data_IF_503249878354
#
_entry.id   IF_503249878354
#
_cell.length_a   1.000
_cell.length_b   1.000
_cell.length_c   1.000
_cell.angle_alpha   90.00
_cell.angle_beta   90.00
_cell.angle_gamma   90.00
#
_symmetry.space_group_name_H-M   'P 1'
#
loop_
_entity.id
_entity.type
_entity.pdbx_description
1 polymer ?
#
# COMPACT_ATOMS: atom_id res chain seq x y z
N UNK A 1 28.16 -10.74 -63.20
CA UNK A 1 29.07 -10.48 -62.99
C UNK A 1 29.36 -9.62 -61.61
N UNK A 2 28.22 -8.72 -61.07
CA UNK A 2 28.70 -8.16 -60.03
C UNK A 2 28.83 -9.17 -58.67
N UNK A 3 28.92 -10.34 -58.23
CA UNK A 3 29.34 -11.24 -57.47
C UNK A 3 30.83 -11.27 -57.48
N UNK A 4 30.86 -10.94 -59.06
CA UNK A 4 32.82 -11.88 -58.84
C UNK A 4 33.31 -10.57 -58.28
N UNK A 5 32.89 -9.35 -58.82
CA UNK A 5 33.78 -7.69 -58.42
C UNK A 5 33.76 -7.24 -57.05
N UNK A 6 32.77 -7.61 -56.62
CA UNK A 6 32.62 -7.42 -54.88
C UNK A 6 33.97 -8.89 -54.45
N UNK A 7 34.07 -9.91 -54.77
CA UNK A 7 34.82 -10.83 -54.43
C UNK A 7 36.49 -11.03 -54.00
N UNK A 8 36.62 -9.97 -55.37
CA UNK A 8 38.19 -9.69 -55.65
C UNK A 8 38.67 -8.46 -55.46
N UNK A 9 37.74 -7.44 -54.96
CA UNK A 9 37.76 -6.17 -53.70
C UNK A 9 38.13 -6.51 -52.48
N UNK A 10 37.54 -7.43 -51.91
CA UNK A 10 37.61 -8.22 -50.49
C UNK A 10 39.04 -9.13 -50.41
N UNK A 11 39.35 -9.32 -51.29
CA UNK A 11 41.07 -9.91 -50.97
C UNK A 11 42.28 -8.99 -51.36
N UNK A 12 41.92 -7.78 -51.04
CA UNK A 12 42.69 -7.05 -50.99
C UNK A 12 42.96 -6.11 -49.58
N UNK A 13 44.23 -6.06 -48.84
CA UNK A 13 44.69 -5.18 -47.92
C UNK A 13 43.52 -3.87 -47.25
N UNK A 14 43.41 -3.51 -48.30
CA UNK A 14 42.46 -1.96 -48.40
C UNK A 14 40.79 -2.35 -48.37
N UNK A 15 40.63 -3.70 -48.83
CA UNK A 15 39.00 -3.81 -49.13
C UNK A 15 38.89 -4.49 -47.30
N UNK A 16 39.96 -5.11 -47.15
CA UNK A 16 39.32 -5.70 -45.55
C UNK A 16 39.40 -4.61 -44.70
N UNK A 17 40.23 -3.64 -44.60
CA UNK A 17 40.40 -2.18 -44.14
C UNK A 17 38.80 -1.52 -43.82
N UNK A 18 38.62 -1.25 -45.70
CA UNK A 18 37.11 -0.67 -45.21
C UNK A 18 35.99 -1.72 -44.96
N UNK A 19 36.05 -2.74 -45.25
CA UNK A 19 35.11 -3.55 -44.04
C UNK A 19 35.33 -3.56 -43.12
N UNK A 20 36.57 -3.15 -42.30
CA UNK A 20 36.45 -3.20 -40.86
C UNK A 20 36.00 -1.98 -40.37
N UNK A 21 36.52 -0.88 -41.51
CA UNK A 21 35.97 0.57 -40.96
C UNK A 21 34.41 0.60 -41.32
N UNK A 22 33.79 -0.19 -41.90
CA UNK A 22 32.25 -0.30 -41.92
C UNK A 22 31.27 -0.87 -40.93
N UNK A 23 32.03 -1.69 -40.71
CA UNK A 23 32.01 -3.07 -39.74
C UNK A 23 31.52 -1.67 -38.23
N UNK A 24 32.84 -1.04 -38.17
CA UNK A 24 33.24 -0.17 -36.45
C UNK A 24 32.20 0.81 -36.76
N UNK A 25 31.97 1.48 -38.14
CA UNK A 25 31.08 2.49 -37.79
C UNK A 25 29.70 1.94 -37.66
N UNK A 26 29.21 1.04 -38.05
CA UNK A 26 27.92 0.11 -37.90
C UNK A 26 27.63 -0.18 -36.18
N UNK A 27 28.76 -0.78 -35.94
CA UNK A 27 28.52 -0.78 -34.29
C UNK A 27 28.66 0.42 -33.42
N UNK A 28 29.63 1.55 -34.02
CA UNK A 28 29.35 2.48 -33.03
C UNK A 28 28.27 3.13 -33.17
N UNK A 29 27.61 3.22 -34.72
CA UNK A 29 26.29 3.72 -34.89
C UNK A 29 25.23 2.97 -34.40
N UNK A 30 25.12 1.92 -34.25
CA UNK A 30 24.28 0.83 -32.83
C UNK A 30 24.46 1.19 -31.91
N UNK A 31 25.51 1.25 -31.00
CA UNK A 31 26.27 1.74 -29.69
C UNK A 31 25.35 2.95 -29.31
N UNK A 32 25.55 3.61 -30.15
CA UNK A 32 25.65 5.17 -30.07
C UNK A 32 24.03 5.82 -30.13
N UNK A 33 22.92 4.87 -30.83
CA UNK A 33 21.68 4.84 -30.84
C UNK A 33 21.22 3.84 -29.51
N UNK A 34 21.47 2.81 -28.71
CA UNK A 34 21.28 2.34 -27.62
C UNK A 34 21.89 3.31 -26.65
N UNK A 35 23.02 4.36 -26.42
CA UNK A 35 23.03 4.79 -25.53
C UNK A 35 22.22 6.05 -25.49
N UNK A 36 21.48 6.68 -26.81
CA UNK A 36 21.00 8.05 -26.88
C UNK A 36 19.32 7.25 -26.70
N UNK A 37 19.08 6.16 -26.93
CA UNK A 37 17.42 5.53 -26.57
C UNK A 37 17.23 4.75 -25.65
N UNK A 38 18.57 4.18 -25.24
CA UNK A 38 18.28 2.90 -24.16
C UNK A 38 18.31 3.47 -22.74
N UNK A 39 17.57 3.03 -21.98
CA UNK A 39 17.23 2.89 -20.73
C UNK A 39 18.23 3.56 -19.27
N UNK A 40 17.85 5.19 -19.55
CA UNK A 40 17.86 5.83 -18.28
C UNK A 40 16.91 6.78 -18.44
N UNK A 41 15.62 7.15 -19.17
CA UNK A 41 14.57 8.03 -18.17
C UNK A 41 14.16 7.81 -17.53
N UNK A 42 13.74 8.78 -16.45
CA UNK A 42 13.09 8.40 -15.47
C UNK A 42 12.05 8.82 -15.07
N UNK A 43 11.32 6.97 -16.00
CA UNK A 43 10.06 6.40 -15.49
C UNK A 43 10.26 4.79 -15.24
N UNK A 44 10.84 4.67 -14.64
CA UNK A 44 10.95 3.11 -14.19
C UNK A 44 9.39 2.94 -13.52
N UNK A 45 9.02 1.71 -14.12
CA UNK A 45 7.64 1.55 -13.98
C UNK A 45 7.45 1.52 -12.69
N UNK A 46 7.26 1.96 -12.15
CA UNK A 46 6.05 1.82 -10.68
C UNK A 46 5.81 0.97 -10.78
N UNK A 47 5.71 -0.14 -9.97
CA UNK A 47 4.65 -1.53 -9.63
C UNK A 47 3.64 -0.66 -9.31
N UNK A 48 2.48 0.00 -9.90
CA UNK A 48 1.17 -0.20 -9.40
C UNK A 48 0.88 -0.57 -8.14
N UNK A 49 1.29 -0.67 -6.75
CA UNK A 49 0.72 -1.76 -6.15
C UNK A 49 2.36 -1.91 -5.18
N UNK A 50 2.08 -0.73 -4.20
CA UNK A 50 3.38 -0.88 -3.91
C UNK A 50 3.13 -1.95 -2.41
N UNK A 51 3.46 -2.93 -2.23
CA UNK A 51 3.91 -3.95 -1.15
C UNK A 51 3.53 -2.86 -0.06
N UNK A 52 2.59 -3.80 0.97
CA UNK A 52 2.28 -2.81 2.03
C UNK A 52 3.91 -3.04 2.74
N UNK A 53 4.18 -2.07 3.76
CA UNK A 53 5.17 -2.04 4.32
C UNK A 53 5.09 -3.16 5.71
N UNK A 54 3.94 -3.99 5.61
CA UNK A 54 3.54 -4.92 6.60
C UNK A 54 3.60 -5.96 5.73
N UNK A 55 4.28 -7.05 6.46
CA UNK A 55 4.17 -8.76 5.65
C UNK A 55 3.15 -9.26 5.55
N UNK A 56 1.94 -9.66 4.62
CA UNK A 56 0.63 -10.39 4.72
C UNK A 56 -0.19 -9.09 5.18
N UNK A 57 -0.39 -7.95 5.12
CA UNK A 57 -1.38 -6.71 4.62
C UNK A 57 -1.38 -6.46 3.44
N UNK A 58 -2.94 -5.98 3.18
CA UNK A 58 -2.56 -4.78 2.00
C UNK A 58 -2.79 -3.85 2.61
N UNK A 59 -2.34 -2.77 1.70
CA UNK A 59 -2.82 -1.37 2.30
C UNK A 59 -4.04 -0.46 1.86
N UNK A 60 -4.90 0.05 2.17
CA UNK A 60 -6.38 0.70 1.80
C UNK A 60 -6.36 2.26 2.49
N UNK A 61 -7.15 2.90 0.94
CA UNK A 61 -6.69 4.53 1.87
C UNK A 61 -8.19 4.44 2.62
N UNK A 62 -8.91 5.53 3.19
CA UNK A 62 -9.64 5.25 3.88
C UNK A 62 -10.35 7.43 4.02
N UNK A 63 -11.20 7.98 4.03
CA UNK A 63 -11.67 8.95 4.17
C UNK A 63 -12.68 9.24 5.32
N UNK A 64 -12.64 10.13 6.29
CA UNK A 64 -13.61 10.18 7.22
C UNK A 64 -14.04 11.59 6.93
N UNK A 65 -15.97 11.25 7.14
CA UNK A 65 -16.38 12.65 7.03
C UNK A 65 -17.16 12.74 8.57
N UNK A 66 -16.07 13.88 9.09
CA UNK A 66 -16.64 14.12 10.43
C UNK A 66 -18.49 14.76 10.84
N UNK A 67 -19.08 14.67 11.80
CA UNK A 67 -20.40 14.70 12.12
C UNK A 67 -20.21 16.76 12.04
N UNK A 68 -21.61 17.05 11.43
CA UNK A 68 -22.36 18.67 11.45
C UNK A 68 -21.37 19.33 12.90
N UNK A 69 -20.64 20.40 12.35
CA UNK A 69 -19.93 20.84 13.41
C UNK A 69 -18.70 20.97 14.03
N UNK A 70 -18.65 19.56 13.83
CA UNK A 70 -17.15 19.04 14.18
C UNK A 70 -15.80 20.15 13.18
N UNK A 71 -14.54 20.22 13.40
CA UNK A 71 -13.47 20.55 12.71
C UNK A 71 -13.50 19.26 11.55
N UNK A 72 -13.07 20.21 10.93
CA UNK A 72 -13.05 19.00 9.40
C UNK A 72 -11.39 18.00 9.74
N UNK A 73 -11.67 17.13 8.97
CA UNK A 73 -10.78 15.87 9.23
C UNK A 73 -9.62 16.49 7.84
N UNK A 74 -8.61 15.71 7.46
CA UNK A 74 -7.23 16.32 6.92
C UNK A 74 -7.38 15.93 5.89
N UNK A 75 -8.63 14.97 4.78
CA UNK A 75 -8.85 14.07 3.48
C UNK A 75 -8.73 12.95 3.61
N UNK A 76 -7.85 12.48 2.67
CA UNK A 76 -7.94 10.65 2.92
C UNK A 76 -6.06 10.07 3.51
N UNK A 77 -6.71 9.34 4.51
CA UNK A 77 -5.61 8.76 5.40
C UNK A 77 -5.35 7.48 4.63
N UNK A 78 -3.85 6.31 5.23
CA UNK A 78 -3.73 5.17 4.40
C UNK A 78 -3.81 4.22 5.82
N UNK A 79 -4.04 3.27 5.64
CA UNK A 79 -4.43 2.15 6.77
C UNK A 79 -3.54 0.72 6.14
N UNK A 80 -3.68 -0.17 6.97
CA UNK A 80 -3.59 -1.87 6.69
C UNK A 80 -4.78 -1.99 6.41
N UNK A 81 -5.17 -2.89 6.16
CA UNK A 81 -6.34 -3.84 5.41
C UNK A 81 -6.01 -4.99 5.84
N UNK A 82 -7.15 -5.59 6.32
CA UNK A 82 -7.39 -6.80 7.06
C UNK A 82 -8.92 -7.38 6.49
N UNK A 83 -8.68 -8.09 5.91
CA UNK A 83 -10.37 -8.71 5.27
C UNK A 83 -10.61 -10.61 5.39
N UNK A 84 -9.43 -11.32 5.63
CA UNK A 84 -9.40 -12.53 5.76
C UNK A 84 -9.77 -12.65 7.39
N UNK A 85 -9.92 -14.02 7.83
CA UNK A 85 -10.34 -14.37 9.30
C UNK A 85 -8.81 -14.35 10.15
N UNK A 86 -7.69 -14.57 8.82
CA UNK A 86 -6.56 -15.23 9.53
C UNK A 86 -5.82 -13.31 9.56
N UNK A 87 -6.07 -12.88 9.03
CA UNK A 87 -5.53 -11.29 9.08
C UNK A 87 -6.27 -10.51 10.45
N UNK A 88 -7.70 -10.93 10.32
CA UNK A 88 -8.24 -10.24 11.33
C UNK A 88 -8.14 -10.51 13.05
N UNK A 89 -7.68 -12.20 13.06
CA UNK A 89 -7.22 -12.85 14.14
C UNK A 89 -5.53 -12.16 14.13
N UNK A 90 -4.68 -12.18 13.51
CA UNK A 90 -3.51 -11.58 13.77
C UNK A 90 -3.91 -10.07 13.73
N UNK A 91 -4.56 -9.36 13.34
CA UNK A 91 -4.58 -7.94 13.88
C UNK A 91 -2.81 -7.14 13.66
N UNK A 92 -2.58 -6.48 15.01
CA UNK A 92 -1.52 -5.31 15.25
C UNK A 92 -0.93 -6.01 16.31
N UNK A 93 -0.85 -7.72 16.60
CA UNK A 93 -0.45 -8.65 17.20
C UNK A 93 1.09 -8.67 16.75
N UNK A 94 2.46 -8.38 18.45
CA UNK A 94 3.75 -7.85 17.83
C UNK A 94 3.95 -7.02 17.28
N UNK A 95 3.32 -5.85 16.91
CA UNK A 95 3.84 -4.64 16.29
C UNK A 95 3.89 -3.29 17.51
N UNK A 96 4.93 -2.58 17.76
CA UNK A 96 4.76 -1.66 18.41
C UNK A 96 4.86 -0.24 17.90
N UNK A 97 4.12 -0.20 16.63
CA UNK A 97 3.66 0.96 15.81
C UNK A 97 2.84 0.50 14.58
N UNK A 98 2.36 1.42 13.80
CA UNK A 98 1.26 1.17 12.67
C UNK A 98 2.60 1.31 11.59
N UNK A 99 3.74 1.24 11.45
CA UNK A 99 4.68 1.54 10.63
C UNK A 99 4.55 2.63 9.40
N UNK A 100 4.01 3.83 9.84
CA UNK A 100 4.00 4.88 9.25
C UNK A 100 2.31 5.06 8.38
N UNK A 101 1.88 4.22 8.93
CA UNK A 101 -0.08 4.10 8.38
C UNK A 101 -0.94 4.92 9.46
N UNK A 102 -1.98 5.41 9.69
CA UNK A 102 -2.77 6.09 10.26
C UNK A 102 -3.75 5.34 11.00
N UNK A 103 -3.93 3.90 10.92
CA UNK A 103 -4.69 2.88 11.22
C UNK A 103 -4.60 1.30 10.61
N UNK A 104 -4.90 0.52 11.02
CA UNK A 104 -5.99 -0.87 10.91
C UNK A 104 -7.23 -0.80 10.74
N UNK A 105 -7.66 -0.78 8.91
CA UNK A 105 -9.05 -1.16 9.14
C UNK A 105 -9.07 -2.44 8.75
N UNK A 106 -10.51 -2.93 9.29
CA UNK A 106 -10.97 -4.29 9.15
C UNK A 106 -11.98 -3.88 8.86
N UNK A 107 -12.10 -5.11 7.42
CA UNK A 107 -13.61 -5.10 6.71
C UNK A 107 -14.26 -6.46 6.22
N UNK A 108 -15.04 -6.55 7.08
CA UNK A 108 -15.88 -7.60 7.34
C UNK A 108 -16.94 -7.96 5.73
N UNK A 109 -16.87 -9.19 5.22
CA UNK A 109 -18.08 -9.50 4.21
C UNK A 109 -19.52 -9.39 4.75
N UNK A 110 -19.51 -9.68 5.98
CA UNK A 110 -20.91 -9.55 6.45
C UNK A 110 -20.99 -8.69 7.85
N UNK A 111 -22.11 -8.18 8.57
CA UNK A 111 -22.48 -7.63 9.79
C UNK A 111 -21.50 -8.44 11.20
N UNK A 112 -21.38 -7.96 11.66
CA UNK A 112 -20.38 -8.63 12.45
C UNK A 112 -21.07 -7.89 13.58
N UNK A 113 -20.80 -8.80 14.98
CA UNK A 113 -20.92 -8.00 16.82
C UNK A 113 -19.97 -8.84 17.22
N UNK A 114 -18.75 -9.02 16.60
CA UNK A 114 -17.03 -9.68 17.35
C UNK A 114 -16.74 -8.54 18.18
N UNK A 115 -16.43 -8.80 19.62
CA UNK A 115 -15.64 -8.06 19.68
C UNK A 115 -14.29 -8.38 19.96
N UNK A 116 -12.99 -6.90 20.40
CA UNK A 116 -12.20 -7.01 19.86
C UNK A 116 -10.87 -7.71 20.89
N UNK A 117 -9.83 -7.82 20.96
CA UNK A 117 -8.87 -7.94 21.72
C UNK A 117 -7.67 -7.57 21.71
N UNK A 118 -6.92 -7.60 22.31
CA UNK A 118 -5.87 -7.24 22.69
C UNK A 118 -4.21 -7.95 23.07
N UNK A 119 -4.18 -9.22 22.76
CA UNK A 119 -3.52 -10.10 23.39
C UNK A 119 -2.51 -10.22 22.21
N UNK A 120 -1.26 -10.07 22.85
CA UNK A 120 0.12 -9.42 22.21
C UNK A 120 0.44 -8.50 21.51
N UNK A 121 -0.69 -7.29 21.40
CA UNK A 121 -0.56 -6.30 21.29
C UNK A 121 0.30 -5.06 21.85
N UNK A 122 1.46 -4.86 22.09
CA UNK A 122 2.21 -4.22 22.65
C UNK A 122 2.35 -2.55 23.02
N UNK A 123 1.08 -2.03 22.37
CA UNK A 123 0.76 -0.46 22.65
C UNK A 123 -0.86 -0.47 22.76
N UNK A 124 -0.97 0.61 23.78
CA UNK A 124 -2.26 0.71 23.82
C UNK A 124 -3.36 1.52 22.18
N UNK A 125 -4.27 1.11 22.07
CA UNK A 125 -5.20 1.24 20.69
C UNK A 125 -6.61 1.48 21.22
N UNK A 126 -7.25 2.34 20.26
CA UNK A 126 -8.69 2.50 20.29
C UNK A 126 -9.07 2.05 19.29
N UNK A 127 -10.03 1.57 19.21
CA UNK A 127 -11.14 0.75 18.09
C UNK A 127 -12.27 1.57 17.67
N UNK A 128 -12.62 2.07 16.67
CA UNK A 128 -13.76 2.48 16.38
C UNK A 128 -14.52 1.35 15.19
N UNK A 129 -15.93 1.08 15.57
CA UNK A 129 -17.01 0.45 15.07
C UNK A 129 -17.70 1.37 13.99
N UNK A 130 -17.93 0.47 13.10
CA UNK A 130 -19.16 0.97 11.76
C UNK A 130 -19.79 0.38 11.04
N UNK A 131 -21.19 1.11 11.09
CA UNK A 131 -22.08 0.28 10.27
C UNK A 131 -21.86 -0.22 8.26
N UNK A 132 -22.87 -0.88 7.84
CA UNK A 132 -22.37 -1.13 6.74
C UNK A 132 -22.58 -0.04 5.46
N UNK A 133 -23.13 1.02 6.48
CA UNK A 133 -22.83 2.02 5.10
C UNK A 133 -21.85 3.42 5.78
N UNK A 134 -21.19 2.83 6.64
CA UNK A 134 -19.70 3.04 7.13
C UNK A 134 -19.85 4.25 8.00
N UNK A 135 -21.26 4.53 8.94
CA UNK A 135 -21.76 5.29 10.00
C UNK A 135 -20.92 4.81 11.55
N UNK A 136 -21.03 6.06 12.36
CA UNK A 136 -20.15 5.48 13.74
C UNK A 136 -21.29 4.45 14.25
N UNK A 137 -20.70 3.63 14.90
CA UNK A 137 -21.77 2.68 16.06
C UNK A 137 -21.20 2.69 17.47
N UNK A 138 -19.82 2.71 17.17
CA UNK A 138 -19.33 3.10 18.77
C UNK A 138 -17.64 3.14 19.21
N UNK A 139 -16.93 3.37 20.01
CA UNK A 139 -15.64 3.42 20.19
C UNK A 139 -15.10 2.48 21.52
N UNK A 140 -14.12 2.24 21.69
CA UNK A 140 -13.87 1.93 22.55
C UNK A 140 -11.46 1.74 22.94
N UNK A 141 -11.46 2.24 23.89
CA UNK A 141 -10.16 2.45 24.40
C UNK A 141 -9.94 0.77 24.78
N UNK A 142 -8.24 0.32 24.35
CA UNK A 142 -8.25 -0.75 24.75
C UNK A 142 -7.05 -0.86 25.15
N UNK A 143 -6.95 -1.93 26.26
CA UNK A 143 -5.51 -1.78 27.22
C UNK A 143 -4.52 -3.10 26.59
N UNK A 144 -3.39 -3.09 26.68
CA UNK A 144 -2.27 -3.77 26.31
C UNK A 144 -2.49 -5.43 26.90
N UNK A 145 -2.40 -6.47 26.53
CA UNK A 145 -2.50 -7.85 27.24
C UNK A 145 -1.61 -8.88 26.38
N UNK A 146 -0.28 -8.74 27.33
CA UNK A 146 0.58 -10.49 26.81
C UNK A 146 -0.16 -11.71 26.99
N UNK A 147 -1.05 -12.20 27.77
CA UNK A 147 -1.22 -13.36 28.27
C UNK A 147 -2.70 -13.99 27.43
N UNK A 148 -3.20 -15.00 27.61
CA UNK A 148 -3.75 -15.71 27.04
C UNK A 148 -5.20 -15.57 27.37
N UNK A 149 -5.48 -14.94 28.11
CA UNK A 149 -6.75 -14.57 29.05
C UNK A 149 -7.54 -13.37 28.98
N UNK A 150 -7.39 -12.68 27.97
CA UNK A 150 -7.43 -11.44 27.09
C UNK A 150 -9.11 -10.70 27.71
N UNK A 151 -9.05 -9.50 28.05
CA UNK A 151 -10.70 -9.06 27.73
C UNK A 151 -10.88 -8.89 26.41
N UNK A 152 -12.32 -9.31 26.10
CA UNK A 152 -12.33 -8.63 24.80
C UNK A 152 -13.59 -7.26 24.72
N UNK A 153 -13.41 -6.51 24.07
CA UNK A 153 -14.28 -5.07 23.88
C UNK A 153 -15.18 -5.40 22.87
N UNK A 154 -16.25 -5.48 23.53
CA UNK A 154 -18.08 -5.46 22.17
C UNK A 154 -18.15 -4.37 21.86
N UNK A 155 -18.86 -4.17 20.76
CA UNK A 155 -19.47 -2.94 19.98
C UNK A 155 -20.49 -3.20 20.46
N UNK A 156 -21.19 -1.53 20.72
CA UNK A 156 -22.61 -1.38 20.92
C UNK A 156 -23.72 -1.93 20.12
N UNK A 157 -23.19 -2.57 18.94
CA UNK A 157 -24.26 -2.39 17.89
C UNK A 157 -23.12 -3.53 16.49
N UNK A 158 -24.04 -3.92 15.66
CA UNK A 158 -23.83 -4.47 14.51
C UNK A 158 -23.00 -3.37 13.39
N UNK A 159 -21.55 -3.66 13.06
CA UNK A 159 -20.95 -3.40 12.17
C UNK A 159 -20.26 -3.83 10.98
N UNK A 160 -19.81 -3.39 9.93
CA UNK A 160 -19.45 -3.74 9.22
C UNK A 160 -18.01 -3.77 8.63
N UNK A 161 -17.38 -2.20 9.33
CA UNK A 161 -16.27 -1.81 9.25
C UNK A 161 -15.51 -1.99 10.76
N UNK A 162 -14.11 -1.61 10.73
CA UNK A 162 -13.99 -1.55 12.39
C UNK A 162 -12.20 -0.92 12.01
N UNK A 163 -11.95 0.49 12.42
CA UNK A 163 -10.21 0.49 12.31
C UNK A 163 -9.71 1.10 14.12
N UNK A 164 -9.11 0.26 13.69
CA UNK A 164 -8.02 0.37 14.95
C UNK A 164 -7.12 1.56 14.73
N UNK A 165 -6.73 2.92 15.63
CA UNK A 165 -5.37 3.44 15.72
C UNK A 165 -4.70 3.47 17.11
N UNK A 166 -3.87 3.94 17.01
CA UNK A 166 -2.49 4.40 18.81
C UNK A 166 -3.73 4.93 19.11
N UNK A 167 -4.11 4.87 20.61
CA UNK A 167 -5.04 5.62 21.89
C UNK A 167 -5.02 6.75 21.57
N UNK A 168 -6.11 7.57 21.59
CA UNK A 168 -6.61 8.50 21.51
C UNK A 168 -6.27 9.14 19.90
N UNK A 169 -5.89 8.28 19.38
CA UNK A 169 -6.06 8.82 17.56
C UNK A 169 -7.21 9.35 16.86
N UNK A 170 -8.08 8.49 17.22
CA UNK A 170 -9.17 8.80 16.77
C UNK A 170 -9.68 10.19 16.13
N UNK A 171 -9.62 11.16 17.33
CA UNK A 171 -10.03 12.54 17.00
C UNK A 171 -9.44 13.79 16.13
N UNK A 172 -8.09 13.04 15.63
CA UNK A 172 -6.93 14.15 14.85
C UNK A 172 -8.08 13.57 13.04
N UNK A 173 -8.51 12.20 13.30
CA UNK A 173 -9.12 11.44 12.57
C UNK A 173 -10.46 12.25 12.10
N UNK A 174 -11.00 13.23 12.90
CA UNK A 174 -12.39 13.20 12.83
C UNK A 174 -13.15 12.08 13.01
N UNK A 175 -12.69 11.62 13.86
CA UNK A 175 -14.12 10.03 14.04
C UNK A 175 -14.39 10.02 15.48
N UNK A 176 -15.86 9.86 15.27
CA UNK A 176 -16.51 10.28 16.36
C UNK A 176 -18.38 9.82 16.02
N UNK A 177 -19.05 10.11 16.93
CA UNK A 177 -20.25 10.13 16.80
C UNK A 177 -20.83 11.32 15.86
N UNK A 178 -21.15 10.57 14.60
CA UNK A 178 -22.01 11.51 13.48
C UNK A 178 -21.42 11.54 12.17
N UNK A 179 -19.85 10.85 12.60
CA UNK A 179 -19.02 10.53 10.84
C UNK A 179 -19.10 9.40 10.42
N UNK A 180 -18.87 9.59 9.35
CA UNK A 180 -18.73 8.14 8.34
C UNK A 180 -17.47 8.21 7.94
N UNK A 181 -16.82 6.51 7.75
CA UNK A 181 -16.31 6.31 7.08
C UNK A 181 -16.56 5.92 5.60
N UNK A 182 -15.28 6.35 5.09
CA UNK A 182 -15.23 6.02 3.70
C UNK A 182 -14.62 5.02 3.20
N UNK A 183 -14.07 3.64 3.27
CA UNK A 183 -12.85 2.86 3.03
C UNK A 183 -13.12 2.32 1.53
N UNK A 184 -11.80 3.01 0.15
CA UNK A 184 -11.34 1.92 -0.16
C UNK A 184 -10.23 3.61 -1.25
N UNK A 185 -10.10 3.12 -2.43
CA UNK A 185 -8.84 3.79 -3.10
C UNK A 185 -7.51 3.51 -2.76
N UNK A 186 -6.45 3.90 -3.42
CA UNK A 186 -5.29 3.62 -3.60
C UNK A 186 -4.25 4.81 -2.64
N UNK A 187 -3.56 3.97 -1.60
CA UNK A 187 -2.94 4.75 -0.46
C UNK A 187 -1.70 5.82 -1.44
N UNK A 188 -1.80 6.93 -1.18
CA UNK A 188 -0.72 7.73 -1.69
C UNK A 188 -0.18 8.15 -0.72
N UNK A 189 1.25 7.21 -0.71
CA UNK A 189 2.37 7.36 -0.22
C UNK A 189 2.75 8.77 0.21
N UNK A 190 2.72 9.49 1.36
CA UNK A 190 3.45 11.10 1.63
C UNK A 190 4.61 11.09 0.99
#
# INVERSE_FOLDING_TARGET
>A
MALAAIREGLETRWGVRLLNWAVLALIAAGLAACVATGANRPADPRLEGGQSRVPGFREVAFGVRPAAGSAPSAGSYCALLAETSAQVQRGLMGRSDLAGYDGMVFRFPEDSSLGFYMKDVPVPLTVAWFDAGGRFVSSADMATCPDSNCPTYPPAGRYRFALEVLAGGLGSLGVGPGSVIEVGGACKAP
#
